data_IF_574146706920
#
_entry.id   IF_574146706920
#
_cell.length_a   1.000
_cell.length_b   1.000
_cell.length_c   1.000
_cell.angle_alpha   90.00
_cell.angle_beta   90.00
_cell.angle_gamma   90.00
#
_symmetry.space_group_name_H-M   'P 1'
#
loop_
_entity.id
_entity.type
_entity.pdbx_description
1 polymer ?
#
# COMPACT_ATOMS: atom_id res chain seq x y z
N UNK A 1 -5.01 29.49 24.96
CA UNK A 1 -5.10 28.67 23.31
C UNK A 1 -5.29 27.44 23.17
N UNK A 2 -6.21 27.41 22.46
CA UNK A 2 -6.60 26.03 21.84
C UNK A 2 -5.23 25.11 21.20
N UNK A 3 -5.00 24.13 21.25
CA UNK A 3 -4.18 23.06 20.62
C UNK A 3 -4.35 23.24 19.55
N UNK A 4 -3.74 23.00 18.10
CA UNK A 4 -4.40 23.23 16.68
C UNK A 4 -4.95 21.63 16.11
N UNK A 5 -6.25 21.52 16.12
CA UNK A 5 -6.72 20.47 15.66
C UNK A 5 -6.80 20.02 14.05
N UNK A 6 -6.49 18.58 13.93
CA UNK A 6 -6.73 18.35 12.34
C UNK A 6 -8.21 18.73 11.36
N UNK A 7 -7.51 18.91 10.33
CA UNK A 7 -8.56 19.95 9.51
C UNK A 7 -8.75 19.33 8.58
N UNK A 8 -10.11 19.00 7.20
CA UNK A 8 -9.71 19.26 6.02
C UNK A 8 -8.71 20.09 5.21
N UNK A 9 -8.25 19.62 4.55
CA UNK A 9 -6.75 20.38 3.53
C UNK A 9 -6.01 21.22 4.70
N UNK A 10 -5.69 20.52 5.91
CA UNK A 10 -5.10 20.54 6.40
C UNK A 10 -3.28 20.23 5.76
N UNK A 11 -2.04 20.63 6.79
CA UNK A 11 -1.17 20.43 6.12
C UNK A 11 -0.52 20.02 7.59
N UNK A 12 0.10 18.39 7.26
CA UNK A 12 0.37 17.16 8.72
C UNK A 12 1.76 17.16 9.23
N UNK A 13 2.58 16.89 9.97
CA UNK A 13 3.40 16.24 10.21
C UNK A 13 3.37 15.59 11.06
N UNK A 14 3.35 14.02 11.13
CA UNK A 14 3.19 13.12 11.57
C UNK A 14 4.30 11.51 11.85
N UNK A 15 4.38 10.74 12.83
CA UNK A 15 4.77 9.84 12.50
C UNK A 15 3.33 8.41 12.25
N UNK A 16 3.55 7.70 11.42
CA UNK A 16 2.04 6.20 11.34
C UNK A 16 3.04 5.03 11.03
N UNK A 17 1.77 4.48 11.53
CA UNK A 17 1.87 2.89 11.63
C UNK A 17 0.83 2.20 11.10
N UNK A 18 1.04 1.13 9.42
CA UNK A 18 -0.41 0.49 9.10
C UNK A 18 0.40 -1.09 9.25
N UNK A 19 -0.43 -1.46 9.58
CA UNK A 19 -0.28 -2.79 9.88
C UNK A 19 -0.86 -3.93 9.15
N UNK A 20 -0.79 -5.05 8.62
CA UNK A 20 -1.94 -5.67 8.47
C UNK A 20 -1.93 -7.07 9.65
N UNK A 21 -2.64 -8.42 9.19
CA UNK A 21 -2.39 -9.29 10.14
C UNK A 21 -0.83 -10.18 9.65
N UNK A 22 -0.13 -9.78 8.65
CA UNK A 22 1.54 -10.07 8.62
C UNK A 22 2.20 -9.35 8.87
N UNK A 23 2.15 -8.21 9.43
CA UNK A 23 2.83 -7.37 10.33
C UNK A 23 2.88 -5.70 9.76
N UNK A 24 3.65 -4.86 9.63
CA UNK A 24 3.80 -3.78 9.30
C UNK A 24 4.14 -3.17 7.97
N UNK A 25 3.39 -2.79 7.16
CA UNK A 25 3.21 -2.42 6.18
C UNK A 25 4.13 -0.95 5.50
N UNK A 26 3.58 -0.40 6.88
CA UNK A 26 4.91 1.22 6.84
C UNK A 26 4.83 1.48 8.34
N UNK A 27 6.05 2.06 8.51
CA UNK A 27 6.12 2.39 9.66
C UNK A 27 6.92 3.27 9.82
N UNK A 28 6.66 4.80 10.50
CA UNK A 28 7.83 5.74 10.44
C UNK A 28 8.53 5.92 11.73
N UNK A 29 7.81 5.29 12.67
CA UNK A 29 9.05 5.63 14.25
C UNK A 29 9.80 5.93 14.74
N UNK A 30 10.74 4.47 13.97
CA UNK A 30 11.87 4.38 13.84
C UNK A 30 12.61 5.47 12.79
N UNK A 31 12.50 6.32 12.00
CA UNK A 31 13.00 7.35 11.21
C UNK A 31 12.35 8.37 11.26
N UNK A 32 12.11 8.79 9.86
CA UNK A 32 11.96 10.66 9.66
C UNK A 32 10.45 10.58 9.54
N UNK A 33 9.52 11.71 10.15
CA UNK A 33 8.14 11.53 10.26
C UNK A 33 7.74 11.76 8.63
N UNK A 34 6.78 11.65 8.34
CA UNK A 34 5.69 11.81 7.09
C UNK A 34 5.42 12.94 7.10
N UNK A 35 5.11 13.70 5.80
CA UNK A 35 4.30 15.00 5.84
C UNK A 35 3.83 14.96 4.72
N UNK A 36 1.83 15.40 4.90
CA UNK A 36 0.90 14.90 3.76
C UNK A 36 -0.04 16.60 4.27
N UNK A 37 -0.65 16.45 3.34
CA UNK A 37 -1.60 17.44 3.13
C UNK A 37 -3.30 16.56 3.06
N UNK A 38 -3.70 16.47 4.11
CA UNK A 38 -4.91 16.17 3.99
C UNK A 38 -6.06 16.39 3.16
N UNK A 39 -6.52 15.46 2.20
CA UNK A 39 -7.27 15.68 1.34
C UNK A 39 -6.88 15.33 -0.12
N UNK A 40 -5.23 15.47 -0.33
CA UNK A 40 -4.33 15.50 -1.05
C UNK A 40 -4.41 14.20 -2.09
N UNK A 41 -4.52 13.00 -1.37
CA UNK A 41 -4.99 11.57 -2.02
C UNK A 41 -3.84 10.54 -1.44
N UNK A 42 -2.92 10.93 -0.44
CA UNK A 42 -2.14 10.60 -0.13
C UNK A 42 -2.49 9.11 1.17
N UNK A 43 -3.71 9.68 1.82
CA UNK A 43 -4.09 8.42 2.41
C UNK A 43 -4.90 8.10 1.98
N UNK A 44 -5.98 6.88 2.29
CA UNK A 44 -7.34 6.52 1.83
C UNK A 44 -7.94 7.74 2.42
N UNK A 45 -9.54 7.59 1.90
CA UNK A 45 -10.52 8.76 2.43
C UNK A 45 -10.59 7.97 3.93
N UNK A 46 -10.81 7.15 4.09
CA UNK A 46 -10.94 5.89 5.48
C UNK A 46 -9.90 6.37 6.49
N UNK A 47 -9.32 6.26 6.43
CA UNK A 47 -7.79 6.56 7.34
C UNK A 47 -7.77 8.03 7.71
N UNK A 48 -8.28 8.80 6.75
CA UNK A 48 -8.11 10.40 6.85
C UNK A 48 -9.08 10.86 7.03
N UNK A 49 -10.41 10.26 7.42
CA UNK A 49 -10.99 10.89 8.41
C UNK A 49 -11.34 10.34 9.95
N UNK A 50 -10.21 9.61 10.15
CA UNK A 50 -10.02 9.15 11.34
C UNK A 50 -8.88 9.84 12.01
N UNK A 51 -8.31 11.03 11.33
CA UNK A 51 -7.65 12.01 11.12
C UNK A 51 -8.19 13.00 11.80
N UNK A 52 -9.25 13.44 11.20
CA UNK A 52 -9.99 14.59 11.45
C UNK A 52 -10.47 14.63 12.96
N UNK A 53 -9.76 15.67 13.78
CA UNK A 53 -10.17 16.11 14.76
C UNK A 53 -8.93 15.60 15.72
N UNK A 54 -7.94 15.31 15.17
CA UNK A 54 -7.00 14.94 16.37
C UNK A 54 -6.00 16.01 16.75
N UNK A 55 -5.76 16.03 17.83
CA UNK A 55 -4.53 17.20 18.06
C UNK A 55 -3.29 17.12 18.17
N UNK A 56 -2.50 18.40 18.02
CA UNK A 56 -1.51 18.30 17.86
C UNK A 56 -0.68 17.77 19.02
N UNK A 57 0.14 16.79 19.19
CA UNK A 57 0.81 15.97 20.16
C UNK A 57 0.19 14.80 20.46
N UNK A 58 -0.93 14.78 20.10
CA UNK A 58 -1.74 13.55 20.26
C UNK A 58 -1.29 12.36 19.67
N UNK A 59 -1.46 11.08 20.25
CA UNK A 59 -1.04 9.71 19.82
C UNK A 59 -2.40 8.84 20.12
N UNK A 60 -2.84 7.89 18.98
CA UNK A 60 -3.84 7.47 18.97
C UNK A 60 -3.38 5.56 17.93
N UNK A 61 -4.56 5.47 18.06
CA UNK A 61 -4.36 4.07 17.52
C UNK A 61 -5.76 3.16 17.21
N UNK A 62 -5.75 2.95 16.09
CA UNK A 62 -7.18 2.72 15.74
C UNK A 62 -7.11 1.35 14.83
N UNK A 63 -8.41 0.56 15.08
CA UNK A 63 -8.73 -0.96 14.25
C UNK A 63 -9.36 -0.73 13.37
N UNK A 64 -9.14 -0.64 11.97
CA UNK A 64 -10.06 -0.62 10.78
C UNK A 64 -10.52 -2.12 10.29
N UNK A 65 -11.81 -2.32 10.26
CA UNK A 65 -12.20 -3.50 9.68
C UNK A 65 -11.86 -3.75 8.39
N UNK A 66 -12.00 -5.22 7.68
CA UNK A 66 -11.24 -5.76 6.50
C UNK A 66 -12.80 -4.77 5.48
N UNK A 67 -11.48 -3.90 4.72
CA UNK A 67 -11.83 -3.16 3.33
C UNK A 67 -12.57 -1.96 3.79
N UNK A 68 -12.37 -1.41 5.25
CA UNK A 68 -12.17 -0.08 5.19
C UNK A 68 -10.87 1.01 5.22
N UNK A 69 -9.83 0.35 4.91
CA UNK A 69 -9.01 1.19 4.70
C UNK A 69 -8.23 1.40 3.14
N UNK A 70 -8.39 0.20 2.15
CA UNK A 70 -7.82 0.28 1.39
C UNK A 70 -9.14 -0.65 0.52
N UNK A 71 -9.94 -0.73 0.84
CA UNK A 71 -11.17 -0.99 0.41
C UNK A 71 -11.13 -2.93 -0.12
N UNK A 72 -12.24 -3.25 -0.58
CA UNK A 72 -12.05 -4.74 -0.54
C UNK A 72 -11.18 -5.56 -1.50
N UNK A 73 -10.89 -6.87 -1.61
CA UNK A 73 -9.67 -7.28 -2.56
C UNK A 73 -10.66 -7.69 -3.71
N UNK A 74 -10.07 -7.07 -5.13
CA UNK A 74 -10.72 -7.68 -6.63
C UNK A 74 -10.29 -8.78 -7.22
N UNK A 75 -10.75 -9.63 -7.05
CA UNK A 75 -10.23 -10.83 -7.86
C UNK A 75 -9.36 -10.65 -9.09
N UNK A 76 -10.50 -9.90 -9.65
CA UNK A 76 -10.10 -9.38 -11.11
C UNK A 76 -8.69 -8.78 -11.47
N UNK A 77 -8.14 -8.22 -10.34
CA UNK A 77 -7.20 -7.88 -10.43
C UNK A 77 -6.15 -8.58 -9.97
N UNK A 78 -6.07 -9.71 -10.29
CA UNK A 78 -5.31 -11.18 -10.50
C UNK A 78 -5.03 -11.71 -11.79
N UNK A 79 -3.89 -11.53 -12.18
CA UNK A 79 -3.87 -11.79 -13.91
C UNK A 79 -2.62 -12.46 -13.85
N UNK A 80 -2.72 -13.60 -15.00
CA UNK A 80 -1.91 -14.40 -15.37
C UNK A 80 -0.95 -13.75 -16.47
N UNK A 81 0.28 -13.70 -16.23
CA UNK A 81 1.18 -12.87 -17.46
C UNK A 81 1.87 -13.88 -17.92
N UNK A 82 2.05 -13.97 -19.27
CA UNK A 82 3.02 -15.26 -19.77
C UNK A 82 4.34 -14.76 -19.64
N UNK A 83 5.16 -15.40 -19.58
CA UNK A 83 7.09 -15.66 -19.12
C UNK A 83 7.24 -14.99 -20.65
N UNK A 84 6.79 -14.95 -21.94
CA UNK A 84 7.18 -14.26 -23.06
C UNK A 84 6.80 -12.35 -23.29
N UNK A 85 6.06 -12.24 -22.13
CA UNK A 85 5.63 -10.68 -22.15
C UNK A 85 6.56 -10.48 -20.69
N UNK A 86 7.19 -10.92 -19.87
CA UNK A 86 7.77 -10.79 -18.67
C UNK A 86 8.74 -10.77 -19.35
N UNK A 87 9.67 -11.24 -20.08
CA UNK A 87 10.85 -11.34 -20.73
C UNK A 87 10.94 -9.88 -21.39
N UNK A 88 9.92 -9.62 -22.16
CA UNK A 88 9.95 -7.84 -23.28
C UNK A 88 9.99 -7.15 -21.96
N UNK A 89 9.49 -7.00 -21.02
CA UNK A 89 9.12 -6.39 -19.98
C UNK A 89 10.50 -5.99 -18.49
N UNK A 90 10.80 -6.59 -18.75
CA UNK A 90 11.99 -7.03 -17.96
C UNK A 90 13.40 -7.91 -18.12
N UNK A 91 13.96 -8.50 -17.27
CA UNK A 91 15.12 -9.12 -17.50
C UNK A 91 14.63 -10.53 -17.88
N UNK A 92 14.82 -10.83 -18.71
CA UNK A 92 14.35 -12.64 -19.74
C UNK A 92 15.37 -13.82 -18.61
N UNK A 93 15.89 -13.59 -17.92
CA UNK A 93 16.41 -14.24 -17.21
C UNK A 93 16.50 -14.65 -15.79
N UNK A 94 15.55 -13.50 -14.97
CA UNK A 94 15.38 -13.85 -14.11
C UNK A 94 14.05 -14.93 -13.61
N UNK A 95 14.21 -15.05 -13.00
CA UNK A 95 13.47 -16.07 -11.67
C UNK A 95 12.26 -15.29 -10.29
N UNK A 96 10.77 -16.23 -11.41
CA UNK A 96 10.38 -15.39 -9.93
C UNK A 96 9.55 -16.30 -9.12
N UNK A 97 9.40 -15.72 -7.49
CA UNK A 97 9.21 -16.69 -6.86
C UNK A 97 7.83 -16.33 -5.88
N UNK A 98 7.10 -17.12 -5.27
CA UNK A 98 5.65 -16.71 -4.81
C UNK A 98 6.32 -15.86 -3.37
N UNK A 99 5.78 -14.37 -3.54
CA UNK A 99 6.12 -13.73 -2.43
C UNK A 99 6.86 -12.54 -2.93
N UNK A 100 7.07 -12.61 -4.42
CA UNK A 100 7.98 -11.40 -5.08
C UNK A 100 6.87 -10.49 -5.14
N UNK A 101 7.74 -8.92 -5.05
CA UNK A 101 7.09 -7.85 -5.55
C UNK A 101 7.26 -7.20 -6.82
N UNK A 102 7.13 -6.91 -7.97
CA UNK A 102 7.19 -6.79 -9.11
C UNK A 102 6.76 -5.59 -9.43
N UNK A 103 7.26 -4.76 -9.67
CA UNK A 103 6.84 -3.13 -10.72
C UNK A 103 6.73 -3.19 -11.89
N UNK A 104 5.91 -2.84 -12.55
CA UNK A 104 5.47 -2.51 -14.20
C UNK A 104 5.16 -1.36 -14.30
N UNK A 105 6.04 -1.15 -15.81
CA UNK A 105 5.82 0.39 -16.34
C UNK A 105 4.21 0.69 -16.46
N UNK A 106 3.31 1.61 -15.85
CA UNK A 106 1.93 1.60 -16.67
C UNK A 106 1.81 2.14 -18.32
N UNK A 107 0.64 2.00 -18.98
CA UNK A 107 0.91 2.22 -20.71
C UNK A 107 1.28 3.52 -20.98
N UNK A 108 0.86 4.40 -20.29
CA UNK A 108 0.89 5.63 -20.38
C UNK A 108 2.77 6.35 -20.33
N UNK A 109 3.53 5.28 -19.52
CA UNK A 109 5.13 5.69 -19.01
C UNK A 109 4.82 6.73 -17.84
N UNK A 110 3.80 7.63 -17.55
CA UNK A 110 3.59 8.33 -16.68
C UNK A 110 4.00 8.03 -15.12
N UNK A 111 3.62 6.28 -14.47
CA UNK A 111 4.06 6.05 -13.49
C UNK A 111 4.45 4.16 -13.83
N UNK A 112 4.38 3.32 -12.16
CA UNK A 112 4.19 2.52 -12.38
C UNK A 112 3.20 1.53 -11.60
N UNK A 113 3.34 0.42 -11.54
CA UNK A 113 2.12 -0.47 -10.22
C UNK A 113 2.84 -1.73 -10.19
N UNK A 114 2.65 -2.18 -8.75
CA UNK A 114 2.97 -3.84 -8.72
C UNK A 114 2.45 -4.53 -8.06
N UNK A 115 3.32 -5.78 -8.75
CA UNK A 115 1.63 -7.07 -8.93
C UNK A 115 2.90 -7.88 -7.57
N UNK A 116 2.27 -8.87 -6.63
CA UNK A 116 2.84 -10.10 -6.24
C UNK A 116 2.44 -10.88 -6.71
N UNK A 117 3.73 -11.59 -6.65
CA UNK A 117 3.33 -13.33 -7.47
C UNK A 117 2.91 -14.12 -6.49
N UNK A 118 1.15 -14.71 -6.83
CA UNK A 118 1.14 -15.36 -6.01
C UNK A 118 1.14 -17.00 -6.29
N UNK A 119 0.98 -17.11 -8.15
CA UNK A 119 1.72 -18.94 -7.97
C UNK A 119 2.40 -18.52 -9.43
N UNK A 120 2.80 -20.28 -9.88
CA UNK A 120 3.36 -20.07 -11.21
C UNK A 120 3.28 -21.51 -11.89
N UNK A 121 3.18 -21.23 -13.16
CA UNK A 121 3.19 -21.86 -14.01
C UNK A 121 4.26 -22.53 -14.68
N UNK A 122 4.09 -23.98 -14.38
CA UNK A 122 5.86 -24.38 -14.80
C UNK A 122 5.29 -25.26 -16.33
N UNK A 123 6.04 -25.10 -17.36
CA UNK A 123 5.76 -25.72 -18.70
C UNK A 123 6.29 -27.32 -18.72
N UNK A 124 6.27 -28.13 -19.28
CA UNK A 124 6.68 -28.96 -19.62
C UNK A 124 8.38 -29.44 -20.02
N UNK A 125 9.30 -28.86 -19.92
CA UNK A 125 10.47 -28.54 -19.79
C UNK A 125 10.83 -28.03 -17.66
N UNK A 126 10.11 -27.83 -17.36
CA UNK A 126 10.14 -27.07 -15.91
C UNK A 126 10.10 -25.98 -15.85
N UNK A 127 10.25 -24.86 -16.75
CA UNK A 127 10.93 -23.79 -16.99
C UNK A 127 9.32 -22.84 -16.43
N UNK A 128 9.57 -21.61 -15.84
CA UNK A 128 8.21 -20.69 -15.80
C UNK A 128 7.66 -20.28 -17.14
N UNK A 129 6.12 -20.81 -17.03
CA UNK A 129 5.44 -20.50 -18.51
C UNK A 129 4.64 -19.44 -18.30
N UNK A 130 4.02 -19.25 -17.15
CA UNK A 130 3.08 -17.57 -16.22
C UNK A 130 3.54 -17.67 -15.57
N UNK A 131 3.04 -16.51 -15.17
CA UNK A 131 3.08 -16.02 -13.46
C UNK A 131 2.19 -14.94 -12.79
N UNK A 132 1.16 -15.89 -12.09
CA UNK A 132 0.10 -15.02 -11.21
C UNK A 132 0.39 -13.68 -10.20
N UNK A 133 0.37 -12.71 -10.52
CA UNK A 133 0.43 -11.41 -10.33
C UNK A 133 -1.13 -11.02 -9.61
N UNK A 134 -1.02 -10.76 -8.34
CA UNK A 134 -1.92 -9.86 -7.70
C UNK A 134 -1.81 -8.14 -7.63
N UNK A 135 -2.06 -7.67 -8.23
CA UNK A 135 -2.41 -5.93 -8.44
C UNK A 135 -3.37 -5.22 -7.01
N UNK A 136 -3.63 -6.32 -6.35
CA UNK A 136 -4.52 -5.33 -5.29
C UNK A 136 -3.15 -4.73 -4.02
N UNK A 137 -4.06 -3.80 -3.56
CA UNK A 137 -3.57 -3.30 -2.37
C UNK A 137 -2.95 -4.28 -1.17
N UNK A 138 -1.67 -4.52 -0.48
CA UNK A 138 -1.29 -5.51 0.35
C UNK A 138 -2.89 -5.78 1.29
N UNK A 139 -3.09 -4.26 1.69
CA UNK A 139 -4.04 -4.37 2.52
C UNK A 139 -5.42 -4.51 2.60
N UNK A 140 -5.65 -4.78 1.04
CA UNK A 140 -7.18 -4.31 0.68
C UNK A 140 -7.50 -5.66 1.38
N UNK A 141 -8.71 -5.47 1.81
CA UNK A 141 -9.78 -6.94 2.24
C UNK A 141 -9.12 -7.21 3.50
N UNK A 142 -7.96 -6.50 4.28
CA UNK A 142 -7.62 -7.23 4.96
C UNK A 142 -7.78 -5.87 6.64
N UNK A 143 -8.08 -6.67 7.94
CA UNK A 143 -8.09 -5.63 8.77
C UNK A 143 -6.65 -5.29 8.80
N UNK A 144 -6.76 -3.53 9.39
CA UNK A 144 -5.77 -2.69 9.42
C UNK A 144 -5.40 -2.23 10.85
N UNK A 145 -4.08 -1.88 11.44
CA UNK A 145 -4.19 -1.40 12.85
C UNK A 145 -2.90 -0.37 12.27
N UNK A 146 -3.81 1.12 12.60
CA UNK A 146 -3.35 2.33 12.21
C UNK A 146 -3.11 2.78 13.09
N UNK A 147 -1.84 2.99 13.66
CA UNK A 147 -1.10 4.09 14.64
C UNK A 147 -0.64 5.34 14.11
N UNK A 148 -0.95 6.41 14.78
CA UNK A 148 -0.44 7.86 14.74
C UNK A 148 -0.21 8.42 15.93
N UNK A 149 1.11 9.43 15.39
CA UNK A 149 1.58 10.49 16.63
C UNK A 149 1.34 11.80 15.84
N UNK A 150 0.51 12.45 16.18
CA UNK A 150 0.24 14.06 15.31
C UNK A 150 1.51 15.08 16.03
N UNK A 151 2.74 15.13 15.20
CA UNK A 151 4.09 15.73 15.29
C UNK A 151 3.26 17.49 14.97
N UNK A 152 2.51 17.86 14.55
CA UNK A 152 2.62 19.31 13.73
C UNK A 152 1.26 19.17 12.84
N UNK A 153 0.51 20.45 13.15
CA UNK A 153 -0.88 20.68 12.38
C UNK A 153 -0.51 22.22 11.76
N UNK A 154 -0.64 22.31 10.37
CA UNK A 154 -0.34 24.09 9.97
C UNK A 154 -2.00 24.10 9.26
#
# INVERSE_FOLDING_TARGET
>A
MSTPRIAPGAFLTLHYRMAGPSGDVINTFGGQPATLTLGAGDLSPAVEDKLIGLEEGSRHTFALAPGEAFGERNPEMAQWVARKLLSELGDPHEQYSVGDVVEFPTPDGAGRYAGAVRELRLGADGQQEAVLFDFNHPLAGQPVTFEVHVIGVL
#
